data_IF_582415313651
#
_entry.id   IF_582415313651
#
_cell.length_a   1.000
_cell.length_b   1.000
_cell.length_c   1.000
_cell.angle_alpha   90.00
_cell.angle_beta   90.00
_cell.angle_gamma   90.00
#
_symmetry.space_group_name_H-M   'P 1'
#
loop_
_entity.id
_entity.type
_entity.pdbx_description
1 polymer ?
#
# COMPACT_ATOMS: atom_id res chain seq x y z
N UNK A 1 12.31 -16.33 20.83
CA UNK A 1 11.50 -15.19 20.09
C UNK A 1 12.02 -15.55 18.48
N UNK A 2 10.54 -14.95 17.97
CA UNK A 2 10.74 -14.95 16.57
C UNK A 2 11.61 -13.76 16.04
N UNK A 3 12.57 -14.28 15.01
CA UNK A 3 13.48 -12.83 14.47
C UNK A 3 12.39 -12.20 13.19
N UNK A 4 12.90 -11.37 13.08
CA UNK A 4 12.47 -10.59 11.55
C UNK A 4 13.82 -9.64 10.99
N UNK A 5 13.89 -9.61 9.77
CA UNK A 5 14.88 -8.99 9.35
C UNK A 5 13.91 -7.36 9.52
N UNK A 6 13.31 -7.62 9.05
CA UNK A 6 12.67 -5.77 8.67
C UNK A 6 11.58 -5.80 9.86
N UNK A 7 11.55 -4.71 10.60
CA UNK A 7 10.12 -4.12 11.65
C UNK A 7 9.59 -2.84 10.88
N UNK A 8 8.64 -2.51 10.87
CA UNK A 8 7.57 -2.38 10.09
C UNK A 8 6.39 -1.44 11.05
N UNK A 9 5.99 -0.18 12.30
CA UNK A 9 5.69 0.28 12.75
C UNK A 9 4.66 1.46 11.70
N UNK A 10 3.06 0.53 12.19
CA UNK A 10 2.12 1.11 11.46
C UNK A 10 1.45 0.40 10.53
N UNK A 11 -0.32 -0.51 10.90
CA UNK A 11 -0.72 -0.93 10.31
C UNK A 11 -1.74 -0.21 8.72
N UNK A 12 -1.10 0.99 8.70
CA UNK A 12 -1.88 1.51 7.82
C UNK A 12 -1.75 1.17 6.24
N UNK A 13 -2.47 2.01 4.78
CA UNK A 13 -1.96 1.50 3.80
C UNK A 13 -0.34 1.60 3.22
N UNK A 14 0.15 2.11 3.70
CA UNK A 14 1.62 2.29 3.09
C UNK A 14 2.40 1.27 4.26
N UNK A 15 1.95 1.22 5.47
CA UNK A 15 3.16 0.26 6.05
C UNK A 15 2.59 -1.51 5.11
N UNK A 16 1.18 -1.39 5.46
CA UNK A 16 0.73 -2.97 4.52
C UNK A 16 1.11 -3.38 3.10
N UNK A 17 1.09 -2.29 2.38
CA UNK A 17 2.04 -2.07 1.16
C UNK A 17 3.16 -2.20 1.20
N UNK A 18 4.33 -1.41 1.71
CA UNK A 18 5.54 -1.51 2.08
C UNK A 18 6.09 -3.22 2.54
N UNK A 19 5.15 -3.68 3.49
CA UNK A 19 5.50 -4.92 4.25
C UNK A 19 4.98 -5.92 3.06
N UNK A 20 4.02 -5.99 1.71
CA UNK A 20 3.65 -6.96 0.95
C UNK A 20 4.75 -6.80 -0.23
N UNK A 21 5.44 -5.81 -0.35
CA UNK A 21 6.19 -5.64 -1.68
C UNK A 21 7.15 -6.38 -1.42
N UNK A 22 7.73 -5.87 0.18
CA UNK A 22 9.45 -6.49 0.74
C UNK A 22 9.11 -7.91 0.33
N UNK A 23 8.28 -8.28 1.21
CA UNK A 23 7.96 -10.13 1.37
C UNK A 23 7.40 -10.58 -0.41
N UNK A 24 7.28 -9.76 -0.87
CA UNK A 24 7.47 -10.90 -2.71
C UNK A 24 8.38 -10.75 -3.10
N UNK A 25 9.46 -9.21 -3.25
CA UNK A 25 10.16 -9.29 -4.30
C UNK A 25 11.67 -9.92 -3.47
N UNK A 26 11.62 -9.68 -1.88
CA UNK A 26 12.89 -10.44 -1.62
C UNK A 26 12.69 -11.14 -0.80
N UNK A 27 13.52 -12.43 -0.07
CA UNK A 27 13.87 -13.07 0.77
C UNK A 27 13.79 -12.67 2.30
N UNK A 28 12.61 -11.63 2.87
CA UNK A 28 13.17 -11.02 3.66
C UNK A 28 11.92 -11.69 4.79
N UNK A 29 12.58 -11.64 5.73
CA UNK A 29 11.09 -11.85 7.20
C UNK A 29 10.81 -10.32 7.93
N UNK A 30 9.22 -10.00 7.46
CA UNK A 30 8.64 -8.76 7.66
C UNK A 30 8.00 -8.93 8.70
N UNK A 31 8.05 -8.22 9.74
CA UNK A 31 6.71 -7.76 10.80
C UNK A 31 6.58 -6.35 11.20
N UNK A 32 4.41 -6.59 10.64
CA UNK A 32 3.83 -5.03 10.78
C UNK A 32 3.59 -5.13 12.50
N UNK A 33 3.46 -3.77 13.00
CA UNK A 33 3.01 -3.37 14.50
C UNK A 33 2.28 -2.57 14.48
N UNK A 34 0.53 -2.66 14.86
CA UNK A 34 0.19 -2.17 14.68
C UNK A 34 -0.49 -1.96 16.25
N UNK A 35 -0.55 -0.30 16.79
CA UNK A 35 -0.95 -0.70 17.68
C UNK A 35 -2.63 -0.57 18.06
N UNK A 36 -3.09 -0.09 17.36
CA UNK A 36 -4.49 -0.76 17.54
C UNK A 36 -5.10 -2.47 17.42
N UNK A 37 -5.86 -2.38 17.20
CA UNK A 37 -6.67 -3.70 17.61
C UNK A 37 -6.75 -3.86 15.85
N UNK A 38 -6.54 -3.79 14.83
CA UNK A 38 -6.96 -4.20 13.67
C UNK A 38 -6.16 -2.86 12.55
N UNK A 39 -5.98 -3.65 11.59
CA UNK A 39 -5.23 -2.15 10.59
C UNK A 39 -6.24 -1.73 10.07
N UNK A 40 -5.44 -0.20 9.41
CA UNK A 40 -6.29 1.08 9.06
C UNK A 40 -7.08 1.33 9.59
N UNK A 41 -7.18 1.59 11.13
CA UNK A 41 -8.30 2.26 11.90
C UNK A 41 -8.20 3.66 12.01
N UNK A 42 -7.65 4.25 10.94
CA UNK A 42 -7.01 5.78 11.10
C UNK A 42 -7.33 6.28 9.97
N UNK A 43 -6.17 7.12 9.44
CA UNK A 43 -6.61 7.51 8.08
C UNK A 43 -6.87 6.65 6.76
N UNK A 44 -6.01 5.86 6.54
CA UNK A 44 -6.62 4.81 5.55
C UNK A 44 -8.15 4.02 5.82
N UNK A 45 -8.62 3.87 6.85
CA UNK A 45 -9.79 3.15 6.69
C UNK A 45 -11.06 4.91 7.14
N UNK A 46 -10.67 5.98 7.33
CA UNK A 46 -11.40 7.37 7.06
C UNK A 46 -11.11 7.96 6.29
N UNK A 47 -11.12 7.50 4.80
CA UNK A 47 -11.14 8.23 3.65
C UNK A 47 -12.22 7.81 2.11
N UNK A 48 -12.27 8.23 1.50
CA UNK A 48 -13.40 7.95 0.53
C UNK A 48 -13.06 6.50 -0.07
N UNK A 49 -12.15 5.78 -0.29
CA UNK A 49 -11.48 4.80 -1.33
C UNK A 49 -11.17 5.05 -2.75
N UNK A 50 -11.54 6.09 -2.92
CA UNK A 50 -10.91 6.89 -4.26
C UNK A 50 -9.62 6.70 -4.74
N UNK A 51 -9.21 6.07 -5.84
CA UNK A 51 -8.04 6.28 -6.70
C UNK A 51 -8.17 6.73 -7.33
N UNK A 52 -7.31 7.78 -6.88
CA UNK A 52 -7.83 9.60 -7.94
C UNK A 52 -6.81 9.10 -9.13
N UNK A 53 -6.85 9.49 -10.45
CA UNK A 53 -5.84 9.27 -11.70
C UNK A 53 -5.50 10.72 -11.32
N UNK A 54 -4.35 11.24 -12.06
CA UNK A 54 -3.35 12.49 -12.13
C UNK A 54 -4.15 13.66 -12.06
N UNK A 55 -5.40 13.53 -12.92
CA UNK A 55 -6.08 14.70 -13.50
C UNK A 55 -5.67 16.06 -12.78
N UNK A 56 -5.68 16.03 -11.37
CA UNK A 56 -5.78 17.41 -10.53
C UNK A 56 -4.68 17.75 -10.45
N UNK A 57 -3.23 16.71 -10.88
CA UNK A 57 -1.89 17.12 -10.10
C UNK A 57 -1.19 18.02 -11.59
N UNK A 58 -0.67 18.95 -11.14
CA UNK A 58 -0.03 19.92 -12.08
C UNK A 58 1.50 19.21 -12.36
N UNK A 59 1.54 18.88 -13.82
CA UNK A 59 2.58 17.65 -13.69
C UNK A 59 4.07 18.57 -13.75
N UNK A 60 4.14 19.68 -13.88
CA UNK A 60 5.25 20.74 -14.30
C UNK A 60 5.73 20.92 -12.79
N UNK A 61 4.73 21.30 -11.67
CA UNK A 61 5.15 21.67 -9.96
C UNK A 61 4.90 20.28 -9.10
N UNK A 62 4.09 19.39 -9.69
CA UNK A 62 4.28 18.07 -8.42
C UNK A 62 4.45 16.65 -9.59
N UNK A 63 5.51 16.74 -10.03
CA UNK A 63 6.47 15.79 -10.99
C UNK A 63 6.27 14.42 -10.50
N UNK A 64 6.93 14.19 -9.58
CA UNK A 64 6.68 12.75 -8.66
C UNK A 64 5.48 12.24 -7.93
N UNK A 65 4.64 13.17 -8.07
CA UNK A 65 2.74 12.77 -7.36
C UNK A 65 2.26 12.31 -8.53
N UNK A 66 2.51 13.14 -9.59
CA UNK A 66 1.47 12.98 -10.97
C UNK A 66 2.63 11.83 -11.82
N UNK A 67 3.54 11.26 -11.67
CA UNK A 67 4.28 9.90 -11.88
C UNK A 67 3.76 8.65 -11.32
N UNK A 68 4.18 9.15 -9.90
CA UNK A 68 2.98 8.10 -8.98
C UNK A 68 2.19 7.75 -8.83
N UNK A 69 1.10 8.60 -9.48
CA UNK A 69 -0.54 8.71 -9.71
C UNK A 69 -0.66 7.46 -10.81
N UNK A 70 -0.07 7.73 -11.62
CA UNK A 70 0.01 7.77 -12.70
C UNK A 70 0.12 6.01 -12.94
N UNK A 71 1.12 5.59 -12.46
CA UNK A 71 2.26 4.21 -12.22
C UNK A 71 1.03 2.88 -11.62
N UNK A 72 0.92 3.81 -10.02
CA UNK A 72 0.40 2.88 -9.34
C UNK A 72 -1.35 3.07 -9.95
N UNK A 73 -2.01 3.94 -10.40
CA UNK A 73 -3.28 3.34 -11.05
C UNK A 73 -3.26 1.52 -11.62
N UNK A 74 -1.89 1.45 -12.75
CA UNK A 74 -2.35 -0.01 -12.92
C UNK A 74 -1.68 -1.38 -12.37
N UNK A 75 -1.78 -1.12 -11.30
CA UNK A 75 -0.58 -2.11 -10.50
C UNK A 75 -1.68 -2.36 -9.64
N UNK A 76 -2.40 -0.90 -8.77
CA UNK A 76 -4.10 -1.17 -8.10
C UNK A 76 -4.88 -2.34 -8.53
N UNK A 77 -5.21 -2.10 -10.40
CA UNK A 77 -6.21 -2.76 -11.15
C UNK A 77 -5.35 -4.27 -11.28
N UNK A 78 -4.20 -4.65 -11.00
CA UNK A 78 -3.65 -6.06 -10.98
C UNK A 78 -4.28 -6.68 -9.87
N UNK A 79 -3.51 -5.88 -9.15
CA UNK A 79 -4.33 -6.03 -7.69
C UNK A 79 -5.17 -6.10 -7.21
N UNK A 80 -6.58 -5.72 -7.46
CA UNK A 80 -7.63 -5.76 -7.61
C UNK A 80 -8.07 -7.10 -8.02
N UNK A 81 -7.88 -7.29 -9.35
CA UNK A 81 -8.40 -8.28 -10.05
C UNK A 81 -7.91 -10.04 -9.29
N UNK A 82 -6.70 -9.66 -8.90
CA UNK A 82 -5.54 -10.88 -8.58
C UNK A 82 -6.51 -11.55 -6.93
N UNK A 83 -7.08 -10.05 -6.62
CA UNK A 83 -7.50 -10.41 -4.96
C UNK A 83 -9.37 -10.93 -4.97
N UNK A 84 -9.92 -10.64 -6.15
CA UNK A 84 -11.61 -11.31 -6.83
C UNK A 84 -11.04 -12.89 -6.61
N UNK A 85 -10.05 -12.58 -7.79
CA UNK A 85 -10.13 -14.19 -8.50
C UNK A 85 -9.95 -15.34 -7.23
N UNK A 86 -9.35 -14.98 -5.57
CA UNK A 86 -8.83 -15.72 -4.38
C UNK A 86 -10.46 -15.87 -4.07
N UNK A 87 -11.62 -14.71 -3.92
CA UNK A 87 -12.79 -15.17 -3.47
C UNK A 87 -13.73 -15.59 -4.20
N UNK A 88 -13.53 -16.73 -4.89
CA UNK A 88 -14.19 -17.64 -5.76
C UNK A 88 -13.28 -19.05 -5.22
#
# INVERSE_FOLDING_TARGET
MKKFDIAILGGGILGTTISYWISNLYDSSVCVIEKESNVAQHTSGRNTGVVHTPFYLNPEKKKIFAKSAQSSHELWKTLAKNTMSTLE
#
